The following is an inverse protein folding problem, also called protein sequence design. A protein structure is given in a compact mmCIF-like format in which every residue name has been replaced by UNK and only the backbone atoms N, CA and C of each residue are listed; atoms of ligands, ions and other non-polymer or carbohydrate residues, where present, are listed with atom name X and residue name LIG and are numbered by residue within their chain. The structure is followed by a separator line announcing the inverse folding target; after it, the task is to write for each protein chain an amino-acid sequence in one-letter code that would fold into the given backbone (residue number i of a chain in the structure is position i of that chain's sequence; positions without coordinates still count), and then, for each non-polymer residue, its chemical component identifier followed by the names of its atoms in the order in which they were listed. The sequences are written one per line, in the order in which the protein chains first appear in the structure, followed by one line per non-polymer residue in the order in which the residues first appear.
data_IF_891163395217
#
_entry.id   IF_891163395217
#
_cell.length_a   1.000
_cell.length_b   1.000
_cell.length_c   1.000
_cell.angle_alpha   90.00
_cell.angle_beta   90.00
_cell.angle_gamma   90.00
#
_symmetry.space_group_name_H-M   'P 1'
#
loop_
_entity.id
_entity.type
_entity.pdbx_description
1 polymer ?
#
# COMPACT_ATOMS: atom_id res chain seq x y z
N UNK A 1 26.65 25.32 6.03
CA UNK A 1 26.19 24.28 4.90
C UNK A 1 25.26 23.48 5.30
N UNK A 2 24.45 23.47 3.81
CA UNK A 2 23.56 23.01 3.55
C UNK A 2 24.05 21.22 3.63
N UNK A 3 23.08 20.59 4.42
CA UNK A 3 23.18 19.13 4.71
C UNK A 3 21.89 18.60 3.60
N UNK A 4 23.01 18.20 2.26
CA UNK A 4 23.27 16.85 1.32
C UNK A 4 21.96 15.86 1.68
N UNK A 5 20.57 15.85 2.09
CA UNK A 5 19.93 14.77 2.40
C UNK A 5 19.89 13.93 0.94
N UNK A 6 20.78 12.49 0.74
CA UNK A 6 20.96 11.49 0.18
C UNK A 6 19.23 10.76 0.01
N UNK A 7 18.19 11.07 -0.62
CA UNK A 7 17.23 10.59 -0.51
C UNK A 7 17.16 9.44 -0.93
N UNK A 8 16.61 8.53 0.05
CA UNK A 8 16.47 6.73 -0.59
C UNK A 8 15.24 6.57 -1.52
N UNK A 9 15.50 5.83 -1.95
CA UNK A 9 14.15 5.02 -2.95
C UNK A 9 12.65 4.97 -1.95
N UNK A 10 13.17 4.55 -0.86
CA UNK A 10 11.82 4.16 0.21
C UNK A 10 11.66 5.82 0.66
N UNK A 11 12.35 6.97 0.84
CA UNK A 11 11.77 7.98 0.87
C UNK A 11 11.22 8.92 -0.13
N UNK A 12 11.75 8.51 -1.53
CA UNK A 12 11.02 8.52 -3.16
C UNK A 12 9.63 8.55 -2.61
N UNK A 13 9.48 6.93 -2.49
CA UNK A 13 8.05 6.35 -2.63
C UNK A 13 7.16 6.87 -1.39
N UNK A 14 7.50 7.07 -0.08
CA UNK A 14 6.63 7.76 1.25
C UNK A 14 6.17 9.18 0.60
N UNK A 15 7.03 9.78 0.17
CA UNK A 15 6.25 11.04 -0.80
C UNK A 15 5.72 11.09 -1.08
N UNK A 16 5.63 10.30 -2.40
CA UNK A 16 4.74 9.99 -3.61
C UNK A 16 3.78 9.79 -3.06
N UNK A 17 3.57 8.56 -1.83
CA UNK A 17 2.61 8.23 -1.36
C UNK A 17 1.52 9.67 -0.42
N UNK A 18 2.55 10.16 -0.23
CA UNK A 18 2.29 11.46 0.65
C UNK A 18 1.69 12.79 -0.27
N UNK A 19 2.46 12.99 -1.49
CA UNK A 19 1.46 13.84 -2.15
C UNK A 19 0.41 12.99 -2.44
N UNK A 20 0.28 11.87 -2.55
CA UNK A 20 -1.12 11.29 -3.47
C UNK A 20 -2.43 11.42 -2.53
N UNK A 21 -1.43 11.07 -0.64
CA UNK A 21 -3.31 11.15 -0.03
C UNK A 21 -3.44 12.67 0.28
N UNK A 22 -2.76 13.86 0.63
CA UNK A 22 -2.64 15.35 0.25
C UNK A 22 -4.08 15.62 -0.98
N UNK A 23 -3.68 15.05 -2.08
CA UNK A 23 -4.35 14.74 -3.41
C UNK A 23 -5.95 14.34 -2.70
N UNK A 24 -5.99 13.50 -2.43
CA UNK A 24 -7.29 12.35 -2.08
C UNK A 24 -7.69 12.99 -1.35
N UNK A 25 -7.13 13.74 -0.23
CA UNK A 25 -7.97 14.59 0.63
C UNK A 25 -8.40 16.07 -0.01
N UNK A 26 -7.70 16.37 -0.84
CA UNK A 26 -7.98 18.05 -1.46
C UNK A 26 -9.36 17.52 -2.28
N UNK A 27 -9.75 16.01 -2.87
CA UNK A 27 -10.68 15.73 -3.91
C UNK A 27 -12.02 15.83 -2.66
N UNK A 28 -11.90 14.64 -1.89
CA UNK A 28 -13.15 14.41 -0.69
C UNK A 28 -14.03 16.10 -0.82
N UNK A 29 -12.84 16.59 -0.06
CA UNK A 29 -13.24 18.40 0.41
C UNK A 29 -13.87 19.06 -0.77
N UNK A 30 -13.25 18.89 -2.02
CA UNK A 30 -13.84 19.41 -2.98
C UNK A 30 -15.55 18.68 -3.81
N UNK A 31 -15.58 17.89 -3.36
CA UNK A 31 -16.72 17.18 -4.27
C UNK A 31 -18.45 17.67 -4.39
N UNK A 32 -17.83 19.00 -3.52
CA UNK A 32 -19.75 19.32 -3.50
C UNK A 32 -19.25 20.79 -4.42
N UNK A 33 -18.38 20.61 -5.44
CA UNK A 33 -18.55 21.43 -6.68
C UNK A 33 -18.57 20.88 -8.00
N UNK A 34 -19.22 21.83 -8.76
CA UNK A 34 -19.69 20.83 -10.25
C UNK A 34 -18.69 20.78 -11.33
N UNK A 35 -17.77 20.21 -10.89
CA UNK A 35 -16.42 20.00 -11.94
C UNK A 35 -16.28 18.67 -11.18
N UNK A 36 -16.37 17.86 -11.19
CA UNK A 36 -16.33 16.12 -10.71
C UNK A 36 -15.46 15.64 -12.07
N UNK A 37 -15.39 15.81 -13.15
CA UNK A 37 -14.50 15.32 -14.41
C UNK A 37 -13.13 15.68 -14.28
N UNK A 38 -12.87 17.10 -13.11
CA UNK A 38 -11.55 17.38 -13.60
C UNK A 38 -10.26 17.22 -12.45
N UNK A 39 -11.16 16.17 -11.59
CA UNK A 39 -10.43 15.22 -10.58
C UNK A 39 -10.73 14.11 -10.26
N UNK A 40 -9.94 13.42 -11.90
CA UNK A 40 -9.83 11.57 -11.40
C UNK A 40 -8.45 11.28 -10.77
N UNK A 41 -8.40 10.17 -10.33
CA UNK A 41 -6.83 9.43 -10.10
C UNK A 41 -6.37 8.84 -11.47
N UNK A 42 -5.60 9.31 -11.95
CA UNK A 42 -4.47 8.62 -13.01
C UNK A 42 -4.28 7.34 -13.05
N UNK A 43 -4.14 6.43 -13.88
CA UNK A 43 -3.74 4.76 -13.46
C UNK A 43 -2.56 5.22 -12.82
N UNK A 44 -1.06 6.02 -12.88
CA UNK A 44 -0.44 5.60 -12.10
C UNK A 44 -0.78 6.19 -10.60
N UNK A 45 -1.29 6.88 -10.09
CA UNK A 45 -1.97 7.20 -9.69
C UNK A 45 -3.00 6.07 -8.52
N UNK A 46 -3.55 5.37 -9.20
CA UNK A 46 -4.17 4.23 -9.06
C UNK A 46 -3.15 3.25 -8.52
N UNK A 47 -2.28 2.79 -9.41
CA UNK A 47 -1.42 2.04 -8.98
C UNK A 47 -0.47 2.47 -8.23
N UNK A 48 0.05 3.82 -7.77
CA UNK A 48 0.45 4.26 -6.42
C UNK A 48 -0.16 3.83 -5.45
N UNK A 49 -1.63 3.91 -5.44
CA UNK A 49 -2.61 3.75 -4.35
C UNK A 49 -2.48 2.26 -3.88
N UNK A 50 -2.62 1.10 -4.77
CA UNK A 50 -2.53 0.19 -4.60
C UNK A 50 -1.45 0.10 -4.11
N UNK A 51 -0.09 0.17 -4.76
CA UNK A 51 1.16 -0.37 -3.98
C UNK A 51 1.13 0.46 -1.97
N UNK A 52 0.59 1.38 -1.72
CA UNK A 52 0.46 2.11 -0.63
C UNK A 52 -0.48 0.74 -0.15
N UNK A 53 -1.31 0.72 0.28
CA UNK A 53 -2.22 -0.12 0.40
C UNK A 53 -1.57 -1.49 1.03
N UNK A 54 -0.92 -2.09 0.10
CA UNK A 54 -0.25 -3.65 0.15
C UNK A 54 0.71 -3.26 1.66
N UNK A 55 1.15 -2.41 1.46
CA UNK A 55 2.39 -2.01 2.45
C UNK A 55 1.50 -1.85 3.50
N UNK A 56 0.65 -0.82 3.78
CA UNK A 56 -0.28 -0.87 4.72
C UNK A 56 -0.99 -2.19 5.54
N UNK A 57 -1.47 -2.69 4.68
CA UNK A 57 -1.97 -4.20 4.62
C UNK A 57 -0.94 -4.91 5.14
N UNK A 58 0.05 -5.13 4.76
CA UNK A 58 1.25 -5.73 5.39
C UNK A 58 2.47 -5.20 6.36
N UNK A 59 2.17 -4.50 6.90
CA UNK A 59 3.50 -3.79 7.75
C UNK A 59 2.62 -3.91 9.39
N UNK A 60 3.61 -4.46 10.06
CA UNK A 60 2.85 -4.62 12.00
C UNK A 60 1.87 -3.71 12.41
N UNK A 61 2.69 -2.08 11.55
CA UNK A 61 2.17 -0.85 12.77
C UNK A 61 0.92 -0.47 12.28
N UNK A 62 0.55 -0.67 10.58
CA UNK A 62 -0.64 -0.45 10.14
C UNK A 62 -1.83 -1.89 10.74
N UNK A 63 -1.13 -2.90 10.20
CA UNK A 63 -2.33 -4.12 10.10
C UNK A 63 -1.85 -5.50 10.86
N UNK A 64 -1.85 -5.32 12.10
CA UNK A 64 -1.16 -6.46 12.88
C UNK A 64 -2.07 -7.95 12.62
N UNK A 65 -3.12 -7.90 12.81
CA UNK A 65 -3.66 -9.03 12.32
C UNK A 65 -3.14 -9.62 10.67
N UNK A 66 -3.07 -8.97 9.43
CA UNK A 66 -2.70 -9.39 8.27
C UNK A 66 -1.36 -9.58 8.26
N UNK A 67 0.03 -9.05 9.11
CA UNK A 67 0.83 -9.31 9.34
C UNK A 67 1.25 -10.93 10.10
N UNK A 68 0.51 -10.92 11.37
CA UNK A 68 0.45 -12.05 12.09
C UNK A 68 0.19 -13.21 11.04
N UNK A 69 -0.91 -13.24 10.52
CA UNK A 69 -1.63 -14.51 9.71
C UNK A 69 -0.43 -14.37 8.32
N UNK A 70 0.38 -13.48 8.21
CA UNK A 70 1.95 -13.83 6.95
C UNK A 70 2.76 -14.67 7.77
N UNK A 71 3.36 -14.01 8.73
CA UNK A 71 4.51 -14.42 9.64
C UNK A 71 4.34 -15.57 10.33
N UNK A 72 3.09 -15.90 11.45
CA UNK A 72 2.92 -16.32 12.69
C UNK A 72 2.18 -16.88 12.01
N UNK A 73 1.07 -17.13 11.12
CA UNK A 73 0.02 -17.76 10.82
C UNK A 73 -0.67 -18.56 11.97
N UNK A 74 -1.24 -17.65 12.84
CA UNK A 74 -2.05 -17.57 14.13
C UNK A 74 -2.80 -17.23 13.65
N UNK A 75 -2.96 -16.57 12.64
CA UNK A 75 -4.40 -16.11 12.16
C UNK A 75 -4.48 -16.75 10.76
N UNK A 76 -6.12 -17.12 10.05
CA UNK A 76 -6.13 -16.96 9.01
C UNK A 76 -6.42 -15.85 8.25
N UNK A 77 -5.64 -16.35 6.96
CA UNK A 77 -5.91 -15.10 5.95
C UNK A 77 -7.56 -14.94 5.04
N UNK A 78 -8.33 -15.43 5.21
CA UNK A 78 -9.78 -14.91 5.34
C UNK A 78 -10.58 -14.78 6.36
N UNK A 79 -10.26 -14.52 7.36
CA UNK A 79 -10.37 -14.22 9.13
C UNK A 79 -11.44 -12.72 8.51
N UNK A 80 -12.32 -12.76 9.36
CA UNK A 80 -12.43 -10.88 8.97
C UNK A 80 -11.84 -10.21 9.70
N UNK A 81 -11.33 -10.75 10.71
CA UNK A 81 -10.09 -9.95 11.56
C UNK A 81 -9.12 -9.21 10.00
N UNK A 82 -8.46 -9.96 9.07
CA UNK A 82 -7.81 -9.87 8.41
C UNK A 82 -8.73 -8.90 7.10
N UNK A 83 -9.98 -9.23 6.84
CA UNK A 83 -10.33 -8.25 6.06
C UNK A 83 -10.54 -6.74 6.79
N UNK A 84 -11.08 -6.62 8.18
CA UNK A 84 -11.17 -5.56 8.48
C UNK A 84 -9.86 -5.02 8.63
N UNK A 85 -8.83 -5.52 8.63
CA UNK A 85 -7.53 -4.65 8.27
C UNK A 85 -7.15 -4.22 7.48
N UNK A 86 -7.77 -5.24 5.95
CA UNK A 86 -7.51 -4.45 4.72
C UNK A 86 -8.61 -3.41 4.56
N UNK A 87 -9.70 -3.28 4.76
CA UNK A 87 -10.61 -2.45 5.02
C UNK A 87 -9.91 -0.98 5.28
N UNK A 88 -9.22 -1.20 6.42
CA UNK A 88 -8.84 0.25 7.35
C UNK A 88 -7.54 0.27 6.69
N UNK A 89 -7.08 -0.28 5.84
CA UNK A 89 -5.30 -0.01 4.91
C UNK A 89 -6.33 0.40 3.74
N UNK A 90 -7.20 0.23 3.02
CA UNK A 90 -7.80 0.40 1.83
C UNK A 90 -8.37 2.32 2.26
N UNK A 91 -9.04 2.22 3.42
CA UNK A 91 -9.64 3.28 3.43
C UNK A 91 -8.47 4.51 3.75
N UNK A 92 -7.60 4.43 4.99
CA UNK A 92 -7.44 5.19 5.41
C UNK A 92 -5.23 4.78 5.72
N UNK A 93 -5.39 3.79 6.19
CA UNK A 93 -3.93 3.78 6.93
C UNK A 93 -2.52 3.93 5.87
N UNK A 94 -3.49 3.49 4.18
CA UNK A 94 -2.65 3.84 2.97
C UNK A 94 -1.34 5.41 3.25
N UNK A 95 -2.64 6.23 4.22
CA UNK A 95 -2.06 7.88 3.71
C UNK A 95 -0.81 7.98 4.71
N UNK A 96 -0.44 6.99 5.82
CA UNK A 96 0.81 7.30 7.04
C UNK A 96 1.32 6.77 6.34
N UNK A 97 1.89 6.26 5.41
CA UNK A 97 2.75 4.94 5.19
C UNK A 97 4.26 5.88 5.48
N UNK A 98 4.85 5.27 6.37
CA UNK A 98 6.34 5.50 6.57
C UNK A 98 7.49 4.71 5.56
N UNK A 99 8.57 5.12 6.05
CA UNK A 99 10.25 4.76 5.60
C UNK A 99 10.10 3.39 6.28
N UNK A 100 9.51 3.04 7.72
CA UNK A 100 10.28 2.26 8.30
C UNK A 100 8.87 0.79 7.77
N UNK A 101 8.02 1.45 7.57
CA UNK A 101 6.84 0.17 7.21
C UNK A 101 7.48 -0.35 5.84
N UNK A 102 7.87 0.29 4.84
CA UNK A 102 8.03 0.15 3.41
C UNK A 102 9.59 -0.92 3.88
N UNK A 103 10.12 -0.62 4.22
CA UNK A 103 11.41 -1.42 5.06
C UNK A 103 11.23 -2.71 5.49
N UNK A 104 10.30 -2.51 6.31
CA UNK A 104 9.43 -4.08 7.08
C UNK A 104 8.82 -5.12 5.83
N UNK A 105 8.19 -3.97 4.90
CA UNK A 105 7.53 -5.42 4.01
C UNK A 105 8.80 -5.71 3.37
N UNK A 106 10.05 -5.17 2.82
CA UNK A 106 11.26 -5.58 2.08
C UNK A 106 11.69 -6.70 2.83
N UNK A 107 11.80 -6.47 4.29
CA UNK A 107 12.28 -7.99 5.62
C UNK A 107 11.76 -9.45 5.19
N UNK A 108 10.43 -8.90 5.29
CA UNK A 108 9.18 -10.07 5.65
C UNK A 108 9.14 -11.23 4.61
N UNK A 109 10.00 -10.60 3.45
CA UNK A 109 10.08 -12.25 2.52
C UNK A 109 8.52 -12.73 1.77
N UNK A 110 7.51 -12.00 1.38
CA UNK A 110 6.39 -12.42 1.43
C UNK A 110 6.32 -13.23 0.30
N UNK A 111 5.93 -14.73 0.27
CA UNK A 111 5.92 -15.09 -1.18
C UNK A 111 4.90 -15.14 -2.23
N UNK A 112 5.16 -15.20 -3.23
CA UNK A 112 3.88 -14.81 -4.20
C UNK A 112 1.93 -15.78 -4.04
N UNK A 113 2.56 -17.09 -3.04
CA UNK A 113 1.23 -17.29 -3.25
C UNK A 113 0.52 -17.22 -1.84
N UNK A 114 0.96 -16.72 -1.05
CA UNK A 114 1.07 -15.83 0.36
C UNK A 114 0.04 -14.41 -0.11
N UNK A 115 0.65 -13.76 -1.01
CA UNK A 115 0.09 -12.39 -1.71
C UNK A 115 -1.13 -12.91 -2.10
N UNK A 116 -1.25 -13.88 -3.30
CA UNK A 116 -2.53 -14.51 -4.25
C UNK A 116 -3.34 -14.51 -3.28
N UNK A 117 -3.43 -15.25 -2.46
CA UNK A 117 -4.14 -16.04 -0.94
C UNK A 117 -5.11 -14.62 -0.36
N UNK A 118 -4.19 -13.81 0.01
CA UNK A 118 -4.28 -12.74 0.63
C UNK A 118 -5.55 -11.80 0.01
N UNK A 119 -5.12 -11.94 -1.70
CA UNK A 119 -5.86 -11.11 -2.62
C UNK A 119 -7.11 -11.60 -2.94
N UNK A 120 -6.75 -12.98 -3.05
CA UNK A 120 -8.70 -13.34 -3.26
C UNK A 120 -9.19 -13.69 -2.49
N UNK A 121 -8.86 -13.39 -1.16
CA UNK A 121 -10.03 -13.43 0.19
C UNK A 121 -10.20 -11.83 0.45
N UNK A 122 -9.60 -10.94 0.32
CA UNK A 122 -9.85 -10.28 1.14
C UNK A 122 -9.64 -8.81 -0.54
N UNK A 123 -9.48 -8.64 -1.24
CA UNK A 123 -9.83 -8.07 -2.50
C UNK A 123 -10.77 -8.02 -3.24
N UNK A 124 -11.65 -7.23 -3.84
CA UNK A 124 -12.24 -7.37 -5.00
C UNK A 124 -11.95 -7.80 -6.25
N UNK A 125 -12.85 -8.41 -6.47
CA UNK A 125 -12.18 -9.17 -8.20
C UNK A 125 -12.13 -7.97 -8.91
N UNK A 126 -12.61 -7.32 -9.21
CA UNK A 126 -12.03 -6.04 -10.13
C UNK A 126 -11.23 -4.93 -9.99
N UNK A 127 -10.66 -5.44 -8.95
CA UNK A 127 -9.31 -4.61 -8.23
C UNK A 127 -8.50 -5.47 -8.67
N UNK A 128 -8.38 -6.86 -8.53
CA UNK A 128 -7.51 -7.62 -8.28
C UNK A 128 -6.16 -7.44 -9.20
N UNK A 129 -6.42 -7.39 -10.35
CA UNK A 129 -5.48 -7.05 -11.66
C UNK A 129 -4.62 -5.57 -11.27
N UNK A 130 -4.91 -4.44 -10.45
CA UNK A 130 -4.07 -3.57 -10.18
C UNK A 130 -3.56 -3.63 -9.18
N UNK A 131 -3.80 -4.47 -8.20
CA UNK A 131 -3.51 -5.15 -7.07
C UNK A 131 -1.85 -6.17 -7.05
N UNK A 132 -2.07 -7.16 -8.50
CA UNK A 132 -1.04 -8.35 -8.82
C UNK A 132 0.29 -7.21 -9.61
N UNK A 133 -0.12 -5.60 -10.45
CA UNK A 133 0.55 -4.81 -10.73
C UNK A 133 1.64 -4.59 -10.00
N UNK A 134 0.59 -3.99 -8.75
CA UNK A 134 1.60 -3.17 -7.58
C UNK A 134 2.75 -4.43 -7.22
N UNK A 135 2.05 -5.56 -6.91
CA UNK A 135 2.81 -6.35 -5.79
C UNK A 135 4.19 -6.39 -7.03
N UNK A 136 4.07 -6.66 -8.40
CA UNK A 136 5.09 -6.75 -8.96
C UNK A 136 6.05 -5.78 -8.98
N UNK A 137 5.43 -4.94 -8.99
CA UNK A 137 6.45 -3.11 -9.30
C UNK A 137 7.29 -2.98 -7.72
N UNK A 138 6.61 -3.16 -6.72
CA UNK A 138 7.24 -3.25 -5.56
C UNK A 138 7.96 -4.64 -5.39
N UNK A 139 8.01 -5.95 -5.49
CA UNK A 139 9.19 -6.44 -5.81
C UNK A 139 10.28 -6.36 -6.94
N UNK A 140 10.00 -5.99 -7.86
CA UNK A 140 11.20 -4.96 -8.86
C UNK A 140 11.93 -4.25 -8.39
N UNK A 141 11.34 -3.36 -7.26
CA UNK A 141 11.88 -2.06 -6.30
C UNK A 141 12.41 -2.26 -5.59
N UNK A 142 12.44 -3.92 -5.08
CA UNK A 142 13.03 -4.55 -3.87
C UNK A 142 14.25 -4.69 -4.33
N UNK A 143 14.09 -5.88 -5.28
CA UNK A 143 15.45 -6.01 -6.23
C UNK A 143 16.47 -5.24 -6.42
N UNK A 144 16.53 -4.29 -6.98
CA UNK A 144 17.11 -3.30 -7.49
C UNK A 144 17.38 -2.59 -6.12
N UNK A 145 17.36 -2.35 -5.19
CA UNK A 145 17.51 -2.48 -3.67
C UNK A 145 18.67 -3.26 -3.47
N UNK A 146 18.82 -4.60 -3.18
CA UNK A 146 19.64 -5.21 -2.94
C UNK A 146 20.83 -5.89 -3.81
N UNK A 147 21.69 -5.05 -4.65
CA UNK A 147 22.27 -4.74 -5.83
C UNK A 147 23.07 -3.58 -5.58
#
# INVERSE_FOLDING_TARGET
MPKRYNLTKFDVLSNAIHKLSVKDSSMESKRDTRNADAYKFSDEDNLLKAEAIIIASFSSGHSWKTYNALTNRSIELNSDEVKSDYKEAEKEKWKSISESDIKEILNLRISDNLFMQWLFFNVDKDEREIYKKAWGKIKEEFEEMCD
#
